data_IF_298715573714
#
_entry.id   IF_298715573714
#
_cell.length_a   1.000
_cell.length_b   1.000
_cell.length_c   1.000
_cell.angle_alpha   90.00
_cell.angle_beta   90.00
_cell.angle_gamma   90.00
#
_symmetry.space_group_name_H-M   'P 1'
#
loop_
_entity.id
_entity.type
_entity.pdbx_description
1 polymer ?
#
# COMPACT_ATOMS: atom_id res chain seq x y z
N UNK A 1 6.19 9.05 16.61
CA UNK A 1 6.63 10.66 16.61
C UNK A 1 5.54 11.02 15.85
N UNK A 2 5.04 12.23 16.08
CA UNK A 2 4.22 12.91 15.30
C UNK A 2 4.87 13.74 14.09
N UNK A 3 4.43 13.69 12.99
CA UNK A 3 5.05 14.70 11.84
C UNK A 3 4.49 15.86 12.20
N UNK A 4 5.45 16.60 12.33
CA UNK A 4 5.27 18.55 12.63
C UNK A 4 4.82 18.72 10.93
N UNK A 5 3.96 19.43 10.59
CA UNK A 5 3.37 20.18 10.01
C UNK A 5 4.18 21.59 9.17
N UNK A 6 5.63 21.24 8.46
CA UNK A 6 6.44 21.98 8.67
C UNK A 6 6.04 23.17 7.51
N UNK A 7 6.51 24.05 7.36
CA UNK A 7 6.58 25.64 6.63
C UNK A 7 7.03 25.50 5.17
N UNK A 8 6.95 26.31 4.37
CA UNK A 8 7.13 26.11 2.82
C UNK A 8 8.21 26.49 2.68
N UNK A 9 9.32 27.10 3.96
CA UNK A 9 10.19 27.59 3.61
C UNK A 9 11.79 26.47 4.00
N UNK A 10 11.22 25.73 4.87
CA UNK A 10 11.96 23.96 5.29
C UNK A 10 11.57 23.01 4.00
N UNK A 11 10.65 22.88 3.60
CA UNK A 11 10.72 22.27 2.20
C UNK A 11 11.56 22.91 1.05
N UNK A 12 11.38 23.96 1.16
CA UNK A 12 12.31 24.55 0.16
C UNK A 12 14.18 24.34 0.43
N UNK A 13 14.56 23.98 1.98
CA UNK A 13 15.73 23.31 2.44
C UNK A 13 15.75 22.35 1.52
N UNK A 14 14.97 21.67 2.54
CA UNK A 14 15.18 20.16 2.03
C UNK A 14 15.34 19.70 0.37
N UNK A 15 14.57 20.31 -0.62
CA UNK A 15 14.56 19.94 -1.77
C UNK A 15 16.02 20.54 -2.43
N UNK A 16 16.15 21.62 -2.01
CA UNK A 16 17.70 22.36 -2.74
C UNK A 16 18.85 21.56 -2.36
N UNK A 17 18.98 20.71 -1.18
CA UNK A 17 19.65 20.14 -0.32
C UNK A 17 20.33 18.76 -1.05
N UNK A 18 18.79 18.32 -1.60
CA UNK A 18 18.11 17.39 -2.38
C UNK A 18 18.01 16.90 -3.36
N UNK A 19 18.87 18.05 -4.69
CA UNK A 19 18.51 18.14 -5.76
C UNK A 19 19.13 17.07 -6.45
N UNK A 20 18.54 16.20 -7.37
CA UNK A 20 19.09 15.12 -7.60
C UNK A 20 19.30 14.00 -6.90
N UNK A 21 18.43 13.78 -5.61
CA UNK A 21 18.08 12.44 -4.99
C UNK A 21 17.16 11.71 -5.79
N UNK A 22 17.08 10.50 -5.30
CA UNK A 22 15.68 10.01 -5.58
C UNK A 22 14.14 10.04 -4.88
N UNK A 23 13.49 10.04 -5.71
CA UNK A 23 12.01 10.49 -5.58
C UNK A 23 11.12 9.54 -5.99
N UNK A 24 9.76 9.04 -5.21
CA UNK A 24 8.59 8.34 -5.95
C UNK A 24 7.68 9.08 -5.89
N UNK A 25 6.91 9.34 -6.80
CA UNK A 25 5.50 9.57 -7.40
C UNK A 25 4.43 9.15 -7.27
N UNK A 26 3.70 9.12 -5.88
CA UNK A 26 2.78 8.03 -5.71
C UNK A 26 1.24 8.74 -5.54
N UNK A 27 -0.38 7.84 -5.66
CA UNK A 27 -1.26 7.95 -4.98
C UNK A 27 -1.22 8.70 -3.74
N UNK A 28 -2.26 9.46 -3.39
CA UNK A 28 -2.49 9.47 -2.12
C UNK A 28 -2.71 8.00 -1.56
N UNK A 29 -3.38 6.61 -2.04
CA UNK A 29 -3.34 5.89 -1.71
C UNK A 29 -1.47 4.94 -1.43
N UNK A 30 -0.67 5.93 -2.20
CA UNK A 30 0.33 4.99 -2.08
C UNK A 30 0.85 3.86 -2.99
N UNK A 31 -0.24 3.98 -4.37
CA UNK A 31 0.15 3.11 -5.68
C UNK A 31 1.44 4.16 -6.46
N UNK A 32 2.41 3.24 -6.42
CA UNK A 32 3.44 4.07 -7.40
C UNK A 32 3.20 4.97 -8.75
N UNK A 33 3.33 5.89 -9.03
CA UNK A 33 2.68 6.28 -10.72
C UNK A 33 4.11 6.64 -11.06
N UNK A 34 5.54 6.86 -10.45
CA UNK A 34 6.84 7.28 -11.60
C UNK A 34 7.92 7.06 -10.25
N UNK A 35 8.81 6.57 -10.56
CA UNK A 35 9.92 6.90 -9.76
C UNK A 35 11.11 7.66 -10.76
N UNK A 36 11.86 8.93 -9.88
CA UNK A 36 12.56 9.41 -10.76
C UNK A 36 13.68 10.14 -9.93
N UNK A 37 14.23 11.81 -10.42
CA UNK A 37 15.44 12.23 -9.43
C UNK A 37 14.75 13.69 -8.93
N UNK A 38 14.49 14.13 -8.12
CA UNK A 38 14.52 15.40 -7.40
C UNK A 38 15.42 17.07 -8.83
N UNK A 39 14.15 16.99 -9.40
CA UNK A 39 14.69 18.63 -10.27
C UNK A 39 14.93 19.82 -9.80
N UNK A 40 14.80 20.74 -10.75
CA UNK A 40 14.67 22.00 -10.35
C UNK A 40 13.14 22.08 -9.10
N UNK A 41 13.30 23.20 -8.37
CA UNK A 41 12.12 23.47 -7.26
C UNK A 41 12.23 25.47 -7.54
N UNK A 42 10.88 25.43 -7.77
CA UNK A 42 10.41 27.21 -7.93
C UNK A 42 9.77 27.11 -6.63
N UNK A 43 10.68 28.21 -5.84
CA UNK A 43 9.99 28.47 -4.12
C UNK A 43 9.09 29.45 -4.29
N UNK A 44 8.81 30.19 -5.94
CA UNK A 44 7.95 31.40 -5.24
C UNK A 44 6.75 30.97 -6.00
N UNK A 45 6.76 29.54 -6.96
CA UNK A 45 5.59 29.41 -7.20
C UNK A 45 4.95 27.53 -6.34
N UNK A 46 5.98 27.40 -5.68
CA UNK A 46 6.43 25.64 -4.90
C UNK A 46 5.98 24.97 -5.77
N UNK A 47 6.81 24.72 -6.92
CA UNK A 47 6.32 23.66 -7.98
C UNK A 47 8.24 23.03 -7.95
N UNK A 48 8.02 21.98 -7.85
CA UNK A 48 8.93 21.14 -7.55
C UNK A 48 9.21 20.23 -9.14
N UNK A 49 9.61 20.12 -10.18
CA UNK A 49 10.20 19.04 -11.17
C UNK A 49 10.60 17.71 -10.41
N UNK A 50 9.69 16.81 -11.26
CA UNK A 50 10.85 15.12 -10.70
C UNK A 50 10.90 14.86 -12.69
N UNK A 51 12.29 14.19 -12.05
CA UNK A 51 13.06 13.91 -14.08
C UNK A 51 12.57 13.22 -14.08
N UNK A 52 12.03 11.75 -14.84
CA UNK A 52 11.54 10.58 -15.13
C UNK A 52 13.17 9.77 -15.39
N UNK A 53 13.38 8.64 -15.10
CA UNK A 53 14.25 7.51 -15.37
C UNK A 53 14.39 7.15 -16.39
N UNK A 54 15.20 7.48 -17.52
CA UNK A 54 14.72 6.70 -18.67
C UNK A 54 15.10 5.51 -18.71
N UNK A 55 14.52 4.51 -19.09
CA UNK A 55 14.79 2.85 -18.86
C UNK A 55 13.99 2.17 -18.68
N UNK A 56 12.91 1.92 -18.11
CA UNK A 56 12.10 0.84 -17.48
C UNK A 56 10.50 1.98 -16.84
N UNK A 57 9.83 1.90 -18.05
CA UNK A 57 8.02 2.29 -18.23
C UNK A 57 7.57 3.92 -18.15
N UNK A 58 7.20 4.01 -19.47
CA UNK A 58 6.71 5.12 -19.89
C UNK A 58 5.39 5.50 -18.42
N UNK A 59 6.04 6.47 -17.95
CA UNK A 59 5.22 7.59 -17.24
C UNK A 59 3.97 6.94 -17.31
N UNK A 60 2.89 6.85 -15.91
CA UNK A 60 1.33 6.53 -17.13
C UNK A 60 1.30 8.29 -16.88
N UNK A 61 0.64 8.11 -18.53
CA UNK A 61 0.29 9.48 -18.25
C UNK A 61 -0.90 9.79 -17.43
N UNK A 62 -0.81 10.84 -16.47
CA UNK A 62 -2.13 10.98 -15.31
C UNK A 62 -2.81 12.38 -16.29
N UNK A 63 -3.78 12.95 -15.67
CA UNK A 63 -4.47 14.32 -15.87
C UNK A 63 -3.85 15.25 -15.44
N UNK A 64 -3.60 16.44 -15.50
CA UNK A 64 -3.69 17.28 -14.87
C UNK A 64 -4.80 17.88 -13.40
N UNK A 65 -3.92 17.94 -12.69
CA UNK A 65 -4.93 17.91 -11.12
C UNK A 65 -4.63 17.05 -10.51
N UNK A 66 -4.28 15.55 -11.22
CA UNK A 66 -4.36 15.04 -9.88
C UNK A 66 -3.30 15.09 -8.75
N UNK A 67 -4.09 14.77 -7.81
CA UNK A 67 -3.04 14.68 -6.21
C UNK A 67 -2.44 13.26 -5.97
N UNK A 68 -1.03 13.86 -5.33
CA UNK A 68 0.27 13.11 -5.46
C UNK A 68 0.90 12.94 -4.05
N UNK A 69 1.78 12.25 -3.66
CA UNK A 69 2.85 12.42 -2.93
C UNK A 69 4.18 11.70 -3.50
N UNK A 70 4.97 13.30 -3.15
CA UNK A 70 6.54 13.13 -3.38
C UNK A 70 7.37 12.13 -2.29
N UNK A 71 7.51 11.10 -2.01
CA UNK A 71 8.84 10.80 -1.15
C UNK A 71 10.33 10.97 -2.12
N UNK A 72 10.80 11.69 -0.64
CA UNK A 72 12.32 12.09 -1.35
C UNK A 72 12.80 11.34 0.16
N UNK A 73 14.07 10.88 0.15
CA UNK A 73 15.02 10.98 1.33
C UNK A 73 16.19 11.59 0.60
N UNK A 74 16.65 11.91 2.49
CA UNK A 74 18.05 12.83 2.35
C UNK A 74 19.44 12.49 2.10
N UNK A 75 20.22 12.88 0.54
CA UNK A 75 21.38 12.34 0.42
C UNK A 75 22.13 12.41 1.79
N UNK A 76 22.31 13.57 2.45
CA UNK A 76 23.20 13.70 3.24
C UNK A 76 23.00 13.81 4.57
N UNK A 77 21.73 13.34 5.56
CA UNK A 77 21.48 12.79 6.67
C UNK A 77 20.66 11.20 6.31
N UNK A 78 21.53 10.23 7.18
CA UNK A 78 20.84 8.75 6.88
C UNK A 78 19.50 8.96 8.00
N UNK A 79 18.74 8.32 6.90
CA UNK A 79 17.24 7.81 7.80
C UNK A 79 16.53 9.02 8.03
N UNK A 80 16.96 10.41 7.44
CA UNK A 80 15.80 11.20 6.93
C UNK A 80 15.33 11.38 5.81
N UNK A 81 13.74 12.02 5.68
CA UNK A 81 13.09 11.57 4.80
C UNK A 81 11.98 13.11 4.88
N UNK A 82 11.68 12.91 2.95
CA UNK A 82 10.26 13.77 3.20
C UNK A 82 9.64 13.70 2.18
N UNK A 83 8.17 13.57 2.85
CA UNK A 83 6.98 13.43 1.62
C UNK A 83 6.15 14.72 1.58
N UNK A 84 6.20 14.92 0.14
CA UNK A 84 5.89 16.15 0.04
C UNK A 84 4.17 15.68 -0.96
N UNK A 85 3.39 16.32 -0.53
CA UNK A 85 1.86 16.49 -0.88
C UNK A 85 1.58 17.77 -2.15
N UNK A 86 0.94 17.39 -3.21
CA UNK A 86 0.71 18.28 -4.00
C UNK A 86 0.02 18.01 -5.18
N UNK A 87 -0.33 18.71 -6.47
CA UNK A 87 -0.87 18.49 -7.00
C UNK A 87 -0.16 18.24 -9.07
N UNK A 88 -0.64 17.59 -9.64
CA UNK A 88 -0.03 17.37 -10.69
C UNK A 88 -0.42 18.93 -11.71
N UNK A 89 0.87 19.55 -12.00
CA UNK A 89 0.15 20.51 -13.30
C UNK A 89 0.79 20.01 -15.00
N UNK A 90 2.25 19.63 -14.67
CA UNK A 90 2.50 18.59 -15.81
C UNK A 90 3.20 17.93 -15.90
N UNK A 91 2.73 17.08 -16.77
CA UNK A 91 2.98 15.77 -17.23
C UNK A 91 3.47 14.95 -18.30
N UNK A 92 4.80 14.88 -18.42
CA UNK A 92 5.66 14.92 -20.01
C UNK A 92 6.27 13.20 -19.93
N UNK A 93 6.43 12.27 -20.89
CA UNK A 93 7.70 11.52 -20.46
C UNK A 93 8.77 11.59 -20.01
N UNK A 94 9.53 12.49 -20.13
CA UNK A 94 10.81 12.96 -19.61
C UNK A 94 11.15 13.68 -18.17
N UNK A 95 9.66 14.57 -17.67
CA UNK A 95 9.61 15.04 -16.51
C UNK A 95 8.12 15.40 -16.09
N UNK A 96 7.93 15.56 -14.73
CA UNK A 96 6.62 16.44 -14.43
C UNK A 96 6.66 17.42 -13.50
N UNK A 97 5.93 17.96 -13.01
CA UNK A 97 5.81 19.41 -12.44
C UNK A 97 4.68 19.19 -11.75
N UNK A 98 5.24 19.35 -10.13
CA UNK A 98 3.71 19.45 -9.04
C UNK A 98 3.82 20.55 -8.42
N UNK A 99 2.81 21.25 -8.24
CA UNK A 99 2.82 22.34 -7.37
C UNK A 99 2.47 21.14 -5.69
N UNK A 100 3.43 22.12 -5.20
CA UNK A 100 3.68 21.52 -3.19
C UNK A 100 2.65 21.95 -2.73
N UNK A 101 2.03 21.66 -2.10
CA UNK A 101 0.91 22.07 -0.90
C UNK A 101 1.32 21.91 0.40
N UNK A 102 1.47 20.73 0.70
CA UNK A 102 2.25 20.02 1.88
C UNK A 102 3.44 19.56 2.02
N UNK A 103 4.21 19.77 2.89
CA UNK A 103 5.51 18.93 3.56
C UNK A 103 5.21 18.08 5.04
N UNK A 104 5.74 16.52 4.78
CA UNK A 104 6.18 16.60 6.08
C UNK A 104 7.55 15.77 6.13
N UNK A 105 8.28 16.50 6.78
CA UNK A 105 9.51 15.63 7.18
C UNK A 105 9.30 14.54 7.95
N UNK A 106 10.79 13.99 8.31
CA UNK A 106 10.74 12.96 9.50
C UNK A 106 11.56 12.18 9.40
N UNK A 107 12.35 11.55 10.38
CA UNK A 107 13.56 10.52 10.25
C UNK A 107 12.23 9.12 10.56
N UNK A 108 12.95 9.06 9.04
CA UNK A 108 12.75 7.26 9.17
C UNK A 108 14.06 6.21 9.80
N UNK A 109 13.17 6.11 10.81
CA UNK A 109 13.91 5.14 12.01
C UNK A 109 13.61 3.46 11.58
N UNK A 110 13.77 3.85 10.11
CA UNK A 110 13.65 2.28 9.57
C UNK A 110 14.90 2.31 8.69
N UNK A 111 16.15 0.79 9.37
CA UNK A 111 17.02 0.66 8.20
C UNK A 111 16.88 0.21 7.05
N UNK A 112 15.88 -0.25 6.83
CA UNK A 112 15.30 -1.65 5.61
C UNK A 112 14.14 -1.03 5.18
N UNK A 113 13.79 -0.92 3.53
CA UNK A 113 12.35 -1.03 3.14
C UNK A 113 11.62 -2.03 3.59
N UNK A 114 10.51 -1.67 3.49
CA UNK A 114 9.29 -2.59 3.71
C UNK A 114 8.55 -2.81 2.89
N UNK A 115 8.51 -4.18 2.09
CA UNK A 115 7.45 -4.72 0.79
C UNK A 115 6.49 -4.73 1.39
N UNK A 116 5.22 -4.84 0.80
CA UNK A 116 4.02 -5.54 1.20
C UNK A 116 3.60 -6.77 1.15
N UNK A 117 3.24 -7.00 1.56
CA UNK A 117 3.31 -8.78 1.82
C UNK A 117 2.07 -9.17 2.62
N UNK A 118 1.08 -10.40 1.67
CA UNK A 118 -0.14 -10.75 2.63
C UNK A 118 -0.35 -11.76 2.16
N UNK A 119 0.75 -12.42 2.99
CA UNK A 119 1.05 -14.09 3.30
C UNK A 119 0.37 -14.50 4.35
N UNK A 120 -0.61 -15.83 4.30
CA UNK A 120 -1.11 -16.01 5.21
C UNK A 120 -0.04 -17.13 6.00
N UNK A 121 -0.19 -17.57 7.53
CA UNK A 121 0.48 -18.02 8.26
C UNK A 121 -0.05 -18.59 9.77
N UNK A 122 0.70 -18.73 10.64
CA UNK A 122 0.57 -19.17 11.68
C UNK A 122 2.09 -18.78 12.72
N UNK A 123 1.37 -18.02 13.89
CA UNK A 123 1.94 -17.29 15.00
C UNK A 123 1.75 -18.08 16.18
N UNK A 124 2.59 -18.35 17.06
CA UNK A 124 2.68 -19.07 18.33
C UNK A 124 3.90 -18.46 19.40
N UNK A 125 3.60 -18.50 20.77
CA UNK A 125 4.22 -17.87 21.77
C UNK A 125 6.11 -18.71 21.85
N UNK A 126 7.31 -18.62 21.58
CA UNK A 126 8.29 -19.39 21.28
C UNK A 126 8.34 -20.58 22.33
N UNK A 127 7.76 -21.07 23.28
CA UNK A 127 7.52 -22.02 24.44
C UNK A 127 5.99 -22.68 24.22
N UNK A 128 5.13 -22.06 23.22
CA UNK A 128 4.47 -23.01 23.14
C UNK A 128 3.55 -24.01 21.62
N UNK A 129 3.16 -24.59 21.93
CA UNK A 129 2.79 -25.73 20.55
C UNK A 129 1.58 -25.38 19.83
N UNK A 130 1.16 -24.39 20.42
CA UNK A 130 -0.40 -23.83 19.91
C UNK A 130 -0.03 -22.95 19.00
N UNK A 131 -0.70 -22.95 17.89
CA UNK A 131 -0.49 -22.03 16.20
C UNK A 131 -1.80 -21.56 16.22
N UNK A 132 -1.50 -20.12 16.06
CA UNK A 132 -2.75 -19.13 15.83
C UNK A 132 -2.56 -18.71 14.20
N UNK A 133 -3.77 -18.33 13.60
CA UNK A 133 -3.86 -17.98 12.10
C UNK A 133 -3.57 -16.62 12.47
N UNK A 134 -2.44 -16.19 11.55
CA UNK A 134 -2.15 -14.52 11.57
C UNK A 134 -1.77 -14.67 9.79
N UNK A 135 -2.16 -12.97 9.57
CA UNK A 135 -1.48 -12.72 7.93
C UNK A 135 -0.78 -11.82 8.18
N UNK A 136 0.01 -11.56 7.20
CA UNK A 136 1.34 -10.71 7.33
C UNK A 136 0.48 -9.49 6.47
N UNK A 137 1.44 -8.26 6.95
CA UNK A 137 1.12 -6.81 6.01
C UNK A 137 2.25 -6.18 5.64
N UNK A 138 3.83 -6.86 5.98
CA UNK A 138 4.35 -6.10 5.37
C UNK A 138 5.95 -7.10 5.52
N UNK A 139 6.93 -7.16 5.04
CA UNK A 139 7.97 -7.87 5.34
C UNK A 139 9.43 -7.11 5.20
N UNK A 140 10.21 -6.70 6.13
CA UNK A 140 11.67 -6.06 5.20
C UNK A 140 12.52 -7.63 5.93
N UNK A 141 13.96 -6.91 5.90
CA UNK A 141 14.90 -7.99 6.55
C UNK A 141 15.26 -8.15 7.54
N UNK A 142 14.56 -7.02 8.74
CA UNK A 142 14.86 -6.83 9.95
C UNK A 142 13.49 -6.82 10.48
N UNK A 143 12.12 -7.14 10.49
CA UNK A 143 11.23 -6.94 10.53
C UNK A 143 9.98 -7.77 9.64
N UNK A 144 8.69 -8.28 10.44
CA UNK A 144 7.59 -7.93 10.05
C UNK A 144 6.16 -7.56 10.69
N UNK A 145 5.52 -6.96 9.78
CA UNK A 145 4.28 -6.85 10.06
C UNK A 145 3.24 -7.80 10.07
N UNK A 146 2.14 -8.30 10.83
CA UNK A 146 1.37 -8.96 10.87
C UNK A 146 -0.10 -8.37 11.72
N UNK A 147 -1.15 -9.54 11.55
CA UNK A 147 -2.16 -9.16 11.89
C UNK A 147 -2.89 -10.51 12.68
N UNK A 148 -3.51 -10.41 13.36
CA UNK A 148 -4.21 -11.65 14.07
C UNK A 148 -5.27 -11.66 15.60
N UNK A 149 -6.07 -12.56 15.90
CA UNK A 149 -6.77 -11.58 17.19
C UNK A 149 -5.97 -11.97 18.08
N UNK A 150 -5.17 -12.95 18.30
CA UNK A 150 -4.28 -13.39 19.62
C UNK A 150 -3.90 -11.82 20.00
N UNK A 151 -3.34 -12.04 21.51
CA UNK A 151 -2.85 -11.05 22.40
C UNK A 151 -1.75 -11.55 22.68
N UNK A 152 -0.40 -10.65 22.33
CA UNK A 152 0.91 -10.43 22.41
C UNK A 152 1.36 -9.41 23.05
N UNK A 153 2.35 -9.96 24.13
CA UNK A 153 2.97 -8.50 24.92
C UNK A 153 3.80 -7.71 24.25
N UNK A 154 4.10 -6.36 24.25
CA UNK A 154 5.55 -5.76 23.88
C UNK A 154 6.66 -6.68 24.50
N UNK A 155 7.61 -6.80 23.14
CA UNK A 155 9.13 -7.21 23.85
C UNK A 155 8.83 -9.34 24.23
N UNK A 156 7.66 -9.63 23.77
CA UNK A 156 7.86 -11.03 24.04
C UNK A 156 8.09 -11.66 22.73
N UNK A 157 8.61 -12.96 22.51
CA UNK A 157 9.26 -13.82 21.93
C UNK A 157 8.17 -14.43 20.82
N UNK A 158 8.29 -14.58 19.96
CA UNK A 158 6.64 -15.46 19.25
C UNK A 158 7.82 -16.08 18.00
N UNK A 159 6.94 -17.07 17.50
CA UNK A 159 6.98 -18.15 15.87
C UNK A 159 6.39 -17.39 15.01
N UNK A 160 6.98 -17.00 13.81
CA UNK A 160 5.61 -16.96 12.93
C UNK A 160 6.28 -17.58 11.86
N UNK A 161 5.08 -19.09 11.29
CA UNK A 161 5.73 -19.71 10.53
C UNK A 161 4.71 -20.17 9.31
N UNK A 162 4.82 -20.52 8.45
CA UNK A 162 4.24 -20.69 7.29
C UNK A 162 4.41 -19.71 5.54
N UNK A 163 4.72 -19.02 6.65
CA UNK A 163 4.86 -17.71 5.66
C UNK A 163 5.89 -18.09 3.79
N UNK A 164 5.22 -17.69 3.01
CA UNK A 164 5.99 -17.58 1.64
C UNK A 164 5.62 -16.18 0.98
N UNK A 165 6.88 -15.71 0.91
CA UNK A 165 7.07 -14.74 0.99
C UNK A 165 6.94 -14.56 -1.08
N UNK A 166 7.28 -15.21 -2.15
CA UNK A 166 6.83 -15.77 -3.10
C UNK A 166 6.19 -16.69 -3.55
N UNK A 167 5.30 -16.81 -4.56
CA UNK A 167 4.77 -18.40 -4.92
C UNK A 167 5.67 -19.16 -5.53
N UNK A 168 5.46 -20.12 -5.18
CA UNK A 168 6.56 -21.77 -5.09
C UNK A 168 7.85 -21.31 -4.41
N UNK A 169 7.99 -20.57 -4.09
CA UNK A 169 10.05 -19.94 -2.87
C UNK A 169 9.18 -20.95 -1.90
N UNK A 170 10.73 -20.80 -0.56
CA UNK A 170 10.68 -21.03 0.24
C UNK A 170 9.41 -20.73 1.06
N UNK A 171 9.50 -21.80 2.38
CA UNK A 171 8.60 -21.50 3.25
C UNK A 171 9.17 -21.31 4.72
N UNK A 172 8.85 -20.01 5.04
CA UNK A 172 9.89 -19.35 6.02
C UNK A 172 9.21 -19.84 7.68
N UNK A 173 10.05 -19.90 8.53
CA UNK A 173 10.07 -19.58 9.90
C UNK A 173 10.98 -18.90 10.26
N UNK A 174 10.32 -17.83 11.28
CA UNK A 174 10.91 -16.46 11.77
C UNK A 174 10.49 -16.83 13.03
N UNK A 175 12.16 -16.35 13.84
CA UNK A 175 11.88 -16.10 15.46
C UNK A 175 11.43 -14.73 15.48
N UNK A 176 10.65 -14.05 16.03
CA UNK A 176 10.43 -12.69 16.23
C UNK A 176 10.27 -12.33 17.84
N UNK A 177 10.73 -11.27 17.88
CA UNK A 177 10.17 -9.99 19.06
C UNK A 177 8.80 -9.49 18.62
N UNK A 178 7.98 -8.89 19.43
CA UNK A 178 6.96 -7.98 19.33
C UNK A 178 7.53 -6.48 20.00
N UNK A 179 7.51 -5.74 18.97
CA UNK A 179 8.18 -4.10 18.72
C UNK A 179 6.83 -3.18 19.19
N UNK A 180 6.18 -3.38 18.35
CA UNK A 180 4.43 -2.60 18.32
C UNK A 180 3.73 -3.71 18.22
N UNK A 181 2.22 -2.93 19.01
CA UNK A 181 1.26 -3.06 18.79
C UNK A 181 0.16 -1.81 18.80
N UNK A 182 -0.66 -2.16 17.77
CA UNK A 182 -1.75 -1.30 17.46
C UNK A 182 -3.54 -2.19 17.38
N UNK A 183 -4.76 -1.61 18.00
CA UNK A 183 -6.01 -2.21 17.72
C UNK A 183 -6.62 -1.97 16.60
N UNK A 184 -7.28 -2.36 15.95
CA UNK A 184 -7.84 -2.14 14.43
C UNK A 184 -9.12 -2.83 14.59
N UNK A 185 -10.85 -1.75 14.55
CA UNK A 185 -11.27 -2.58 14.48
C UNK A 185 -11.81 -2.72 12.70
N UNK A 186 -12.33 -4.06 12.47
CA UNK A 186 -12.57 -4.50 11.67
C UNK A 186 -13.94 -3.85 11.65
N UNK A 187 -14.78 -4.07 10.16
CA UNK A 187 -16.18 -3.73 9.39
C UNK A 187 -17.31 -4.14 9.72
N UNK A 188 -16.77 -5.58 10.44
CA UNK A 188 -17.92 -6.66 10.63
C UNK A 188 -17.70 -6.21 12.69
N UNK A 189 -17.46 -5.06 13.01
CA UNK A 189 -17.19 -5.12 14.55
C UNK A 189 -16.17 -5.52 15.30
N UNK A 190 -15.76 -6.68 14.62
CA UNK A 190 -14.64 -7.61 15.29
C UNK A 190 -13.41 -6.90 15.39
N UNK A 191 -12.51 -7.41 16.44
CA UNK A 191 -11.20 -6.67 16.98
C UNK A 191 -10.39 -7.73 16.43
N UNK A 192 -9.42 -7.02 15.40
CA UNK A 192 -7.85 -7.40 15.26
C UNK A 192 -7.04 -7.07 15.41
N UNK A 193 -5.82 -7.26 15.71
CA UNK A 193 -4.37 -6.11 16.38
C UNK A 193 -3.64 -6.50 15.47
N UNK A 194 -2.86 -5.73 15.27
CA UNK A 194 -1.73 -5.28 13.59
C UNK A 194 -0.46 -4.98 15.15
N UNK A 195 0.64 -6.30 14.72
CA UNK A 195 1.59 -6.15 15.26
C UNK A 195 3.04 -5.72 14.39
N UNK A 196 3.76 -4.76 14.53
CA UNK A 196 5.21 -5.13 14.41
C UNK A 196 6.25 -5.72 14.97
N UNK A 197 6.45 -6.64 14.22
CA UNK A 197 7.79 -7.72 14.69
C UNK A 197 9.07 -7.61 14.35
N UNK A 198 10.35 -7.42 14.89
CA UNK A 198 11.57 -7.68 14.93
C UNK A 198 12.13 -9.05 14.64
N UNK A 199 13.00 -9.15 13.48
CA UNK A 199 13.33 -10.71 12.86
C UNK A 199 14.53 -10.99 14.17
N UNK A 200 14.58 -11.71 14.71
CA UNK A 200 15.88 -12.61 15.45
C UNK A 200 16.38 -14.07 14.79
N UNK A 201 17.60 -13.65 15.55
CA UNK A 201 18.39 -14.90 15.12
C UNK A 201 18.80 -14.97 13.60
N UNK A 202 18.39 -14.29 12.57
CA UNK A 202 18.66 -14.85 11.00
C UNK A 202 20.22 -14.64 11.00
N UNK A 203 20.58 -15.50 10.15
CA UNK A 203 22.08 -15.81 9.79
C UNK A 203 21.93 -14.77 8.68
N UNK A 204 23.38 -14.83 8.26
CA UNK A 204 23.77 -13.55 6.78
C UNK A 204 22.92 -14.35 5.63
N UNK A 205 23.58 -15.60 5.78
CA UNK A 205 22.51 -16.43 4.48
C UNK A 205 20.92 -16.32 4.20
N UNK A 206 20.45 -16.64 5.64
CA UNK A 206 18.81 -16.38 5.28
C UNK A 206 18.39 -15.03 5.06
N UNK A 207 19.29 -14.23 5.67
CA UNK A 207 19.10 -12.78 5.35
C UNK A 207 18.97 -12.26 3.60
N UNK A 208 20.10 -12.96 3.33
CA UNK A 208 20.08 -12.99 1.45
C UNK A 208 19.45 -13.43 0.78
N UNK A 209 18.68 -14.68 1.28
CA UNK A 209 17.53 -15.23 0.80
C UNK A 209 16.57 -14.58 0.72
N UNK A 210 16.18 -14.28 1.91
CA UNK A 210 15.11 -13.39 2.19
C UNK A 210 15.01 -12.14 1.38
N UNK A 211 16.09 -11.74 1.40
CA UNK A 211 16.68 -10.36 0.61
C UNK A 211 15.85 -10.43 -0.94
N UNK A 212 16.58 -12.16 -1.84
CA UNK A 212 16.35 -12.41 -2.82
C UNK A 212 14.76 -12.01 -3.23
N UNK A 213 14.04 -12.96 -2.05
CA UNK A 213 12.47 -12.96 -2.67
C UNK A 213 11.75 -12.14 -2.18
N UNK A 214 12.46 -11.04 -1.53
CA UNK A 214 11.41 -9.56 -1.18
C UNK A 214 12.03 -8.66 -2.39
N UNK A 215 13.31 -8.64 -3.25
CA UNK A 215 13.42 -7.90 -3.98
C UNK A 215 12.63 -8.77 -5.40
N UNK A 216 12.19 -9.99 -5.51
CA UNK A 216 11.70 -11.17 -6.61
C UNK A 216 10.13 -10.39 -6.42
N UNK A 217 9.49 -10.39 -5.35
CA UNK A 217 8.41 -9.73 -5.15
C UNK A 217 7.88 -8.19 -5.57
N UNK A 218 9.11 -7.48 -5.17
CA UNK A 218 8.86 -6.48 -5.99
C UNK A 218 8.92 -6.43 -7.11
N UNK A 219 9.97 -7.12 -8.18
CA UNK A 219 9.68 -6.97 -9.50
C UNK A 219 8.62 -7.41 -9.98
N UNK A 220 7.93 -8.34 -9.31
CA UNK A 220 6.87 -8.82 -9.30
C UNK A 220 5.11 -7.97 -9.72
N UNK A 221 5.34 -7.46 -8.42
CA UNK A 221 4.46 -5.76 -7.97
C UNK A 221 4.56 -5.17 -9.10
N UNK A 222 5.74 -4.69 -9.21
CA UNK A 222 6.20 -3.77 -10.63
C UNK A 222 5.40 -4.23 -11.69
N UNK A 223 5.93 -5.76 -12.19
CA UNK A 223 5.63 -6.49 -13.48
C UNK A 223 3.87 -6.46 -13.74
N UNK A 224 3.21 -6.57 -12.44
CA UNK A 224 1.68 -7.40 -12.50
C UNK A 224 0.85 -5.70 -12.21
N UNK A 225 1.06 -4.78 -12.45
CA UNK A 225 0.20 -2.89 -12.64
C UNK A 225 -0.57 -3.15 -13.20
N UNK A 226 -0.53 -3.66 -14.55
CA UNK A 226 -2.10 -4.28 -15.32
C UNK A 226 -2.75 -5.49 -14.82
N UNK A 227 -2.51 -6.63 -14.49
CA UNK A 227 -3.14 -7.36 -14.18
C UNK A 227 -4.04 -7.38 -12.82
N UNK A 228 -3.49 -6.84 -11.97
CA UNK A 228 -4.43 -6.62 -11.06
C UNK A 228 -5.74 -5.34 -10.82
N UNK A 229 -5.21 -4.46 -11.85
CA UNK A 229 -6.56 -3.90 -12.25
C UNK A 229 -7.74 -4.19 -13.26
N UNK A 230 -7.05 -5.30 -13.58
CA UNK A 230 -7.86 -6.37 -14.78
C UNK A 230 -8.72 -7.07 -13.95
N UNK A 231 -7.97 -8.11 -12.91
CA UNK A 231 -8.63 -8.73 -11.70
C UNK A 231 -9.80 -7.95 -11.07
N UNK A 232 -9.48 -6.85 -10.62
CA UNK A 232 -10.06 -6.36 -9.32
C UNK A 232 -11.11 -5.72 -10.51
N UNK A 233 -11.06 -5.13 -11.59
CA UNK A 233 -12.19 -5.18 -12.60
C UNK A 233 -13.35 -6.06 -13.09
N UNK A 234 -12.30 -7.38 -13.91
CA UNK A 234 -13.51 -7.72 -13.95
C UNK A 234 -13.73 -8.91 -12.27
N UNK A 235 -13.93 -9.04 -11.49
CA UNK A 235 -13.90 -8.87 -10.28
C UNK A 235 -15.49 -8.03 -10.07
N UNK A 236 -15.30 -6.46 -10.05
CA UNK A 236 -16.19 -5.57 -9.79
C UNK A 236 -17.49 -5.48 -11.33
N UNK A 237 -16.78 -6.30 -12.13
CA UNK A 237 -17.69 -6.30 -13.15
C UNK A 237 -18.67 -7.65 -13.06
N UNK A 238 -18.20 -8.39 -12.56
CA UNK A 238 -18.77 -9.57 -11.81
C UNK A 238 -19.82 -9.58 -11.17
N UNK A 239 -19.20 -8.81 -10.28
CA UNK A 239 -20.67 -8.76 -8.91
C UNK A 239 -21.65 -7.65 -9.26
N UNK A 240 -21.72 -6.54 -10.36
CA UNK A 240 -21.90 -5.79 -10.89
C UNK A 240 -23.40 -6.29 -12.22
N UNK A 241 -22.75 -7.89 -12.62
CA UNK A 241 -23.63 -8.69 -13.38
C UNK A 241 -24.14 -9.44 -12.49
N UNK A 242 -24.14 -10.00 -11.22
CA UNK A 242 -24.63 -10.46 -10.17
C UNK A 242 -25.68 -9.81 -9.64
N UNK A 243 -25.92 -8.77 -9.41
CA UNK A 243 -26.75 -7.48 -9.29
C UNK A 243 -27.87 -7.11 -10.27
N UNK A 244 -27.22 -6.97 -11.28
CA UNK A 244 -28.17 -6.49 -12.50
C UNK A 244 -28.70 -8.20 -12.93
N UNK A 245 -28.95 -9.10 -12.77
CA UNK A 245 -29.70 -9.90 -12.96
C UNK A 245 -30.80 -10.40 -11.53
N UNK A 246 -30.41 -9.81 -10.39
CA UNK A 246 -31.10 -9.83 -9.47
C UNK A 246 -32.23 -8.76 -9.69
N UNK A 247 -32.07 -7.55 -9.74
CA UNK A 247 -32.49 -6.34 -10.46
C UNK A 247 -33.96 -7.22 -11.49
N UNK A 248 -33.02 -7.26 -12.38
CA UNK A 248 -33.79 -7.97 -13.28
C UNK A 248 -35.75 -9.08 -13.40
N UNK A 249 -34.88 -9.73 -12.16
CA UNK A 249 -35.63 -11.02 -11.58
C UNK A 249 -36.72 -10.24 -10.80
N UNK A 250 -36.56 -9.19 -10.04
CA UNK A 250 -37.64 -7.91 -9.32
C UNK A 250 -38.34 -7.15 -10.47
N UNK A 251 -38.07 -6.96 -11.57
CA UNK A 251 -38.39 -6.28 -12.26
C UNK A 251 -39.82 -7.07 -12.89
N UNK A 252 -39.22 -8.29 -13.54
CA UNK A 252 -40.16 -9.41 -13.69
C UNK A 252 -40.86 -9.59 -12.81
N UNK A 253 -41.10 -10.18 -11.35
CA UNK A 253 -41.92 -9.88 -10.43
C UNK A 253 -43.05 -8.80 -10.26
N UNK A 254 -42.61 -7.94 -10.63
CA UNK A 254 -43.46 -6.69 -10.40
C UNK A 254 -43.96 -6.07 -11.60
N UNK A 255 -43.84 -6.32 -12.62
CA UNK A 255 -44.39 -6.41 -13.85
C UNK A 255 -45.75 -7.60 -13.97
N UNK A 256 -45.34 -8.51 -13.52
CA UNK A 256 -46.29 -9.64 -13.51
C UNK A 256 -47.53 -9.82 -12.48
N UNK A 257 -46.90 -8.12 -11.17
CA UNK A 257 -47.70 -8.13 -10.37
C UNK A 257 -48.91 -7.35 -10.84
N UNK A 258 -48.23 -6.53 -11.35
CA UNK A 258 -49.00 -5.37 -12.41
C UNK A 258 -50.10 -5.36 -13.40
N UNK A 259 -49.65 -6.58 -14.20
CA UNK A 259 -50.45 -7.60 -14.84
C UNK A 259 -51.70 -8.07 -13.86
N UNK A 260 -51.58 -8.76 -13.58
CA UNK A 260 -52.29 -9.06 -12.31
C UNK A 260 -53.68 -8.35 -12.00
N UNK A 261 -52.90 -6.92 -11.60
CA UNK A 261 -53.67 -5.64 -10.67
C UNK A 261 -54.39 -4.96 -12.01
N UNK A 262 -53.82 -4.80 -13.23
CA UNK A 262 -54.61 -4.94 -14.72
C UNK A 262 -55.80 -5.06 -14.76
N UNK A 263 -55.83 -6.59 -14.78
CA UNK A 263 -56.97 -7.48 -14.93
C UNK A 263 -58.09 -7.71 -14.34
N UNK A 264 -57.52 -7.70 -12.69
CA UNK A 264 -58.55 -7.40 -11.78
C UNK A 264 -59.67 -5.99 -11.52
N UNK A 265 -58.92 -5.26 -11.89
CA UNK A 265 -59.16 -3.92 -12.02
C UNK A 265 -60.69 -3.60 -13.15
N UNK A 266 -60.32 -4.23 -14.64
CA UNK A 266 -60.73 -4.51 -15.35
C UNK A 266 -61.86 -4.97 -15.50
N UNK A 267 -62.17 -6.29 -14.30
CA UNK A 267 -62.79 -6.95 -13.76
C UNK A 267 -63.88 -6.40 -13.02
N UNK A 268 -63.53 -5.13 -12.19
CA UNK A 268 -64.24 -4.52 -11.19
C UNK A 268 -64.95 -3.37 -12.12
N UNK A 269 -64.68 -2.93 -13.52
CA UNK A 269 -65.57 -1.82 -13.80
C UNK A 269 -66.26 -2.21 -15.15
N UNK A 270 -66.35 -3.73 -15.13
CA UNK A 270 -67.83 -4.54 -15.62
C UNK A 270 -68.81 -4.96 -14.59
#
# INVERSE_FOLDING_TARGET
MNPELETSAEAYAFIEENKGAMCEVMTEENETLLAGSAGEYDSKQQRLRVNTRGGEKTPKIVGPGLRVKVGMRSKTVKGQAALFYGTVIQCTTEFWVIQLEEVVQYMEGRENFRQPLHAEGYISRKRETEKHPCRTVDISLTGVGLQCQEEYAMNEEVILSGIRVVPGGRIYTFLCEIVRSEEESLEDGSKCRKYGCRLLDMTDREQDILCRDILALQARGLRGGNSRREDQEAERIRELGYQVEALKKEIMILRRENEKLYKSLEGIIQ
#
